data_IF_874040067369
#
_entry.id   IF_874040067369
#
_cell.length_a   1.000
_cell.length_b   1.000
_cell.length_c   1.000
_cell.angle_alpha   90.00
_cell.angle_beta   90.00
_cell.angle_gamma   90.00
#
_symmetry.space_group_name_H-M   'P 1'
#
loop_
_entity.id
_entity.type
_entity.pdbx_description
1 polymer ?
#
# COMPACT_ATOMS: atom_id res chain seq x y z
N UNK A 1 12.10 -13.32 0.04
CA UNK A 1 10.60 -12.29 0.59
C UNK A 1 11.55 -11.01 0.90
N UNK A 2 10.66 -10.25 0.45
CA UNK A 2 11.38 -8.46 0.85
C UNK A 2 11.36 -8.20 2.34
N UNK A 3 11.93 -7.67 2.73
CA UNK A 3 12.21 -7.23 4.64
C UNK A 3 10.99 -5.97 4.18
N UNK A 4 10.96 -5.70 3.50
CA UNK A 4 9.54 -3.73 3.81
C UNK A 4 9.36 -4.41 1.90
N UNK A 5 7.98 -3.52 1.99
CA UNK A 5 7.38 -3.54 0.92
C UNK A 5 6.35 -1.92 0.60
N UNK A 6 6.78 -1.33 -0.53
CA UNK A 6 6.27 0.08 -0.83
C UNK A 6 4.93 -0.56 -1.43
N UNK A 7 4.00 -0.15 -0.63
CA UNK A 7 2.24 -0.16 -1.29
C UNK A 7 1.89 1.16 -1.59
N UNK A 8 1.30 1.52 -3.40
CA UNK A 8 0.54 2.89 -3.58
C UNK A 8 -0.53 2.17 -4.55
N UNK A 9 -0.56 3.64 -5.34
CA UNK A 9 -1.85 3.62 -6.11
C UNK A 9 -3.29 2.84 -5.94
N UNK A 10 -3.33 2.29 -6.03
CA UNK A 10 -4.72 1.64 -5.70
C UNK A 10 -4.94 1.17 -4.15
N UNK A 11 -3.96 1.01 -3.31
CA UNK A 11 -3.98 1.03 -1.94
C UNK A 11 -5.29 1.83 -0.96
N UNK A 12 -5.11 3.22 -1.32
CA UNK A 12 -6.13 4.26 -0.85
C UNK A 12 -6.89 4.35 -1.81
N UNK A 13 -7.36 3.81 -2.92
CA UNK A 13 -9.09 3.88 -3.50
C UNK A 13 -8.76 5.27 -4.17
N UNK A 14 -7.92 5.49 -4.58
CA UNK A 14 -7.80 6.79 -5.74
C UNK A 14 -7.08 8.08 -4.68
N UNK A 15 -7.44 8.03 -3.74
CA UNK A 15 -6.88 9.07 -2.40
C UNK A 15 -5.72 9.04 -2.64
N UNK A 16 -5.32 10.44 -2.17
CA UNK A 16 -3.85 10.65 -1.76
C UNK A 16 -3.02 9.33 -0.76
N UNK A 17 -1.86 8.64 -0.71
CA UNK A 17 -1.61 7.84 0.29
C UNK A 17 -0.73 6.87 -0.19
N UNK A 18 0.09 6.40 0.55
CA UNK A 18 0.71 4.75 0.26
C UNK A 18 0.55 4.08 1.53
N UNK A 19 1.39 3.03 1.72
CA UNK A 19 1.49 2.12 2.80
C UNK A 19 3.02 1.64 2.78
N UNK A 20 3.28 1.30 3.52
CA UNK A 20 4.66 0.74 3.99
C UNK A 20 4.52 -0.38 5.12
N UNK A 21 5.11 -1.41 4.50
CA UNK A 21 4.80 -2.76 5.83
C UNK A 21 6.37 -3.51 5.34
N UNK A 22 6.47 -4.29 6.41
CA UNK A 22 7.56 -4.55 6.43
C UNK A 22 8.08 -5.83 7.71
N UNK A 23 9.15 -6.12 8.11
CA UNK A 23 9.43 -6.97 9.01
C UNK A 23 9.15 -6.36 10.26
N UNK A 24 9.09 -6.35 11.58
CA UNK A 24 8.43 -5.89 12.73
C UNK A 24 9.31 -4.90 13.42
N UNK A 25 11.16 -5.91 13.63
CA UNK A 25 12.21 -5.37 13.79
C UNK A 25 12.52 -3.68 13.10
N UNK A 26 12.11 -3.77 11.90
CA UNK A 26 12.38 -2.75 11.43
C UNK A 26 11.29 -1.53 11.36
N UNK A 27 10.46 -2.16 11.26
CA UNK A 27 8.92 -1.12 11.78
C UNK A 27 8.62 -0.34 12.91
N UNK A 28 9.25 -1.30 13.93
CA UNK A 28 9.37 -0.71 15.59
C UNK A 28 10.60 0.97 15.12
N UNK A 29 11.00 0.91 14.48
CA UNK A 29 12.14 1.80 14.31
C UNK A 29 11.27 3.68 14.04
N UNK A 30 10.33 3.36 13.42
CA UNK A 30 8.99 4.21 13.20
C UNK A 30 8.28 4.59 14.80
N UNK A 31 8.12 3.64 15.60
CA UNK A 31 7.45 3.88 16.89
C UNK A 31 8.08 5.04 17.83
N UNK A 32 7.03 5.75 18.35
CA UNK A 32 7.29 6.70 20.04
C UNK A 32 7.75 5.35 20.90
N UNK A 33 8.52 5.57 21.54
CA UNK A 33 9.13 4.49 23.00
C UNK A 33 8.35 5.83 24.55
N UNK A 34 8.08 7.38 24.57
CA UNK A 34 8.04 7.97 25.43
C UNK A 34 9.28 8.47 26.00
N UNK A 35 10.39 7.76 25.33
CA UNK A 35 11.50 8.53 26.04
C UNK A 35 12.04 9.75 25.10
N UNK A 36 12.46 11.05 25.42
CA UNK A 36 12.22 12.22 24.48
C UNK A 36 13.21 11.87 23.81
N UNK A 37 15.08 11.52 24.34
CA UNK A 37 16.39 11.38 22.99
C UNK A 37 15.92 10.39 22.39
N UNK A 38 15.45 9.15 22.52
CA UNK A 38 14.87 8.57 21.38
C UNK A 38 13.56 8.71 20.06
N UNK A 39 13.10 9.79 20.81
CA UNK A 39 11.58 9.87 20.03
C UNK A 39 12.14 11.28 19.08
N UNK A 40 13.45 11.96 19.41
CA UNK A 40 13.32 13.04 18.88
C UNK A 40 14.84 12.71 17.84
N UNK A 41 15.78 11.98 18.53
CA UNK A 41 17.42 11.78 17.70
C UNK A 41 17.10 9.94 16.95
N UNK A 42 16.69 9.01 17.49
CA UNK A 42 17.22 7.93 17.27
C UNK A 42 15.91 7.44 16.30
N UNK A 43 14.62 7.68 16.14
CA UNK A 43 13.72 7.27 15.90
C UNK A 43 13.65 7.83 14.12
N UNK A 44 13.13 6.82 13.45
CA UNK A 44 13.31 7.15 11.63
C UNK A 44 11.69 7.89 11.84
N UNK A 45 11.99 9.58 11.19
CA UNK A 45 10.89 9.97 11.41
C UNK A 45 10.15 9.93 9.67
N UNK A 46 8.94 9.48 10.23
CA UNK A 46 8.04 9.40 8.40
C UNK A 46 7.32 10.76 8.51
N UNK A 47 7.57 11.74 7.97
CA UNK A 47 6.95 12.86 7.56
C UNK A 47 6.33 13.06 6.61
N UNK A 48 4.81 13.79 6.44
CA UNK A 48 4.21 13.59 5.27
C UNK A 48 2.86 14.79 5.67
N UNK A 49 2.35 15.71 5.15
CA UNK A 49 1.36 16.48 5.25
C UNK A 49 0.59 15.77 5.55
N UNK A 50 0.00 14.59 4.68
CA UNK A 50 -0.63 13.61 4.07
C UNK A 50 -1.19 12.44 4.95
N UNK A 51 -0.06 11.97 5.73
CA UNK A 51 -0.11 10.92 6.55
C UNK A 51 -1.11 10.98 7.93
N UNK A 52 -2.21 9.91 7.64
CA UNK A 52 -2.93 9.51 8.39
C UNK A 52 -4.42 9.83 8.08
N UNK A 53 -4.28 10.28 7.01
CA UNK A 53 -5.19 11.25 6.49
C UNK A 53 -6.76 10.12 6.48
N UNK A 54 -7.50 10.53 7.36
CA UNK A 54 -8.66 9.60 7.67
C UNK A 54 -9.44 9.40 6.57
N UNK A 55 -9.85 10.45 5.46
CA UNK A 55 -10.58 9.82 4.20
C UNK A 55 -9.50 8.83 3.34
N UNK A 56 -8.61 9.16 3.62
CA UNK A 56 -7.70 8.07 2.53
C UNK A 56 -7.54 6.70 3.21
N UNK A 57 -7.66 6.41 4.53
CA UNK A 57 -7.73 5.43 5.42
C UNK A 57 -9.36 5.30 4.97
N UNK A 58 -10.23 5.72 5.01
CA UNK A 58 -11.54 5.01 4.56
C UNK A 58 -11.87 4.48 3.33
N UNK A 59 -11.13 5.33 2.52
CA UNK A 59 -11.40 4.89 1.00
C UNK A 59 -10.29 3.33 0.62
N UNK A 60 -9.61 3.97 1.60
CA UNK A 60 -8.20 2.74 1.49
C UNK A 60 -8.76 1.33 2.32
N UNK A 61 -9.70 1.34 3.38
CA UNK A 61 -10.07 0.21 4.10
C UNK A 61 -11.19 -0.39 2.94
N UNK A 62 -12.05 0.36 2.27
CA UNK A 62 -13.13 -0.34 1.74
C UNK A 62 -12.48 -0.72 0.23
N UNK A 63 -11.22 -0.58 -0.33
CA UNK A 63 -10.87 -1.00 -1.73
C UNK A 63 -10.25 -1.92 -1.34
N UNK A 64 -9.12 -2.18 -0.23
CA UNK A 64 -8.70 -3.16 0.14
C UNK A 64 -9.69 -4.91 0.31
N UNK A 65 -10.35 -4.30 1.13
CA UNK A 65 -11.96 -5.48 1.27
C UNK A 65 -12.37 -6.01 -0.22
N UNK A 66 -12.44 -5.07 -1.32
CA UNK A 66 -12.51 -5.68 -2.61
C UNK A 66 -11.51 -6.48 -2.85
N UNK A 67 -10.12 -6.00 -2.90
CA UNK A 67 -8.96 -6.66 -3.51
C UNK A 67 -8.91 -7.91 -2.77
N UNK A 68 -9.21 -7.79 -1.25
CA UNK A 68 -9.12 -9.46 -0.28
C UNK A 68 -9.60 -10.35 -1.21
N UNK A 69 -10.83 -9.89 -2.24
CA UNK A 69 -11.60 -11.37 -2.19
C UNK A 69 -11.01 -11.72 -3.56
N UNK A 70 -10.00 -11.06 -4.23
CA UNK A 70 -9.41 -11.61 -5.38
C UNK A 70 -10.18 -11.33 -6.52
N UNK A 71 -11.11 -11.17 -6.77
CA UNK A 71 -12.05 -10.98 -7.82
C UNK A 71 -11.60 -9.95 -8.67
N UNK A 72 -11.20 -8.77 -8.12
CA UNK A 72 -10.10 -7.88 -8.74
C UNK A 72 -9.21 -8.04 -9.81
N UNK A 73 -8.71 -8.65 -9.01
CA UNK A 73 -7.37 -9.18 -9.92
C UNK A 73 -7.64 -10.39 -10.80
N UNK A 74 -8.47 -11.01 -10.52
CA UNK A 74 -8.87 -12.46 -11.46
C UNK A 74 -9.73 -11.70 -12.86
N UNK A 75 -10.92 -10.91 -12.35
CA UNK A 75 -11.17 -9.75 -13.36
C UNK A 75 -10.11 -9.15 -14.32
N UNK A 76 -9.22 -8.57 -13.74
CA UNK A 76 -8.06 -7.79 -14.54
C UNK A 76 -7.36 -9.21 -15.65
N UNK A 77 -7.01 -10.14 -14.88
CA UNK A 77 -5.83 -11.17 -15.85
C UNK A 77 -6.87 -11.62 -17.20
N UNK A 78 -8.23 -11.84 -17.11
CA UNK A 78 -8.89 -12.17 -17.46
C UNK A 78 -9.04 -11.62 -19.10
N UNK A 79 -9.45 -9.94 -18.41
CA UNK A 79 -9.25 -9.02 -20.08
C UNK A 79 -7.93 -8.87 -20.33
N UNK A 80 -6.92 -8.90 -19.48
CA UNK A 80 -5.33 -9.06 -20.25
C UNK A 80 -5.21 -9.94 -21.29
N UNK A 81 -5.75 -11.34 -20.69
CA UNK A 81 -5.84 -12.42 -22.21
C UNK A 81 -6.71 -12.47 -23.08
N UNK A 82 -7.77 -11.55 -22.82
CA UNK A 82 -8.69 -11.48 -23.99
C UNK A 82 -7.74 -10.49 -24.87
N UNK A 83 -7.07 -9.41 -24.07
CA UNK A 83 -6.50 -8.81 -25.07
C UNK A 83 -5.37 -8.79 -25.62
N UNK A 84 -4.27 -9.67 -25.36
CA UNK A 84 -3.56 -10.71 -25.77
C UNK A 84 -3.67 -11.22 -27.10
N UNK A 85 -5.31 -12.33 -27.25
CA UNK A 85 -5.61 -12.77 -28.02
C UNK A 85 -6.20 -11.99 -28.84
N UNK A 86 -6.64 -10.93 -28.98
CA UNK A 86 -6.96 -10.10 -29.86
C UNK A 86 -6.07 -9.49 -30.79
N UNK A 87 -4.97 -9.34 -29.74
CA UNK A 87 -3.71 -8.90 -30.54
C UNK A 87 -3.10 -10.28 -31.67
N UNK A 88 -2.75 -10.95 -30.62
CA UNK A 88 -2.67 -12.33 -31.98
C UNK A 88 -3.56 -12.48 -32.81
N UNK A 89 -4.56 -12.93 -33.09
CA UNK A 89 -5.20 -12.62 -34.17
C UNK A 89 -5.00 -11.93 -35.29
N UNK A 90 -4.50 -10.35 -34.84
CA UNK A 90 -4.27 -9.18 -36.16
C UNK A 90 -2.72 -9.31 -36.49
N UNK A 91 -1.72 -9.98 -35.96
CA UNK A 91 -0.59 -10.18 -36.19
C UNK A 91 -0.05 -11.06 -37.02
#
# INVERSE_FOLDING_TARGET
>A
MPDMTVLGKVVTGGMPGSALVGRADIMQLFNFTGDPHHDRYERVHHLGTFNANPLAAASGIATLKQVATGEPQAHADRLADRLRQGMDDIL
#
